data_IF_821107912808
#
_entry.id   IF_821107912808
#
_cell.length_a   1.000
_cell.length_b   1.000
_cell.length_c   1.000
_cell.angle_alpha   90.00
_cell.angle_beta   90.00
_cell.angle_gamma   90.00
#
_symmetry.space_group_name_H-M   'P 1'
#
loop_
_entity.id
_entity.type
_entity.pdbx_description
1 polymer ?
#
# COMPACT_ATOMS: atom_id res chain seq x y z
N UNK A 1 0.90 -15.64 -7.13
CA UNK A 1 1.12 -14.82 -6.43
C UNK A 1 2.82 -14.75 -6.62
N UNK A 2 3.22 -13.51 -6.78
CA UNK A 2 4.57 -13.43 -7.34
C UNK A 2 4.91 -12.58 -5.61
N UNK A 3 5.61 -13.11 -4.84
CA UNK A 3 5.77 -12.39 -2.97
C UNK A 3 7.01 -11.86 -3.73
N UNK A 4 6.87 -10.66 -3.60
CA UNK A 4 8.25 -9.71 -3.67
C UNK A 4 9.15 -10.12 -2.44
N UNK A 5 10.49 -10.77 -3.04
CA UNK A 5 11.35 -11.45 -1.91
C UNK A 5 12.14 -10.05 -1.61
N UNK A 6 11.31 -9.72 0.05
CA UNK A 6 12.03 -9.19 1.03
C UNK A 6 13.81 -8.97 0.50
N UNK A 7 14.47 -7.70 0.27
CA UNK A 7 15.86 -7.79 0.05
C UNK A 7 16.42 -8.51 1.23
N UNK A 8 17.86 -8.93 1.13
CA UNK A 8 18.60 -9.66 1.78
C UNK A 8 18.97 -9.00 3.02
N UNK A 9 18.66 -6.99 3.02
CA UNK A 9 19.08 -6.27 3.61
C UNK A 9 17.78 -6.19 4.61
N UNK A 10 16.84 -6.18 4.03
CA UNK A 10 15.12 -6.13 4.83
C UNK A 10 15.19 -7.37 5.31
N UNK A 11 15.24 -8.16 5.17
CA UNK A 11 15.07 -9.35 5.82
C UNK A 11 16.44 -9.42 7.53
N UNK A 12 17.41 -9.07 7.18
CA UNK A 12 18.33 -8.73 8.19
C UNK A 12 17.93 -7.87 9.15
N UNK A 13 17.23 -6.58 8.77
CA UNK A 13 16.50 -5.61 9.30
C UNK A 13 15.42 -6.09 10.54
N UNK A 14 14.61 -6.37 10.08
CA UNK A 14 13.51 -7.15 10.50
C UNK A 14 13.99 -8.07 11.79
N UNK A 15 14.50 -8.88 11.23
CA UNK A 15 15.39 -9.27 12.42
C UNK A 15 16.52 -9.08 13.46
N UNK A 16 16.55 -8.30 13.42
CA UNK A 16 17.72 -7.28 14.74
C UNK A 16 17.13 -6.54 15.73
N UNK A 17 15.63 -6.30 15.70
CA UNK A 17 14.95 -5.81 16.39
C UNK A 17 14.71 -3.90 16.24
N UNK A 18 15.53 -3.59 14.86
CA UNK A 18 15.22 -2.27 14.65
C UNK A 18 13.92 -2.18 14.07
N UNK A 19 13.52 -2.34 14.82
CA UNK A 19 11.51 -2.79 13.64
C UNK A 19 11.08 -1.21 13.54
N UNK A 20 11.23 -0.41 14.26
CA UNK A 20 11.02 1.09 14.15
C UNK A 20 11.96 1.72 12.75
N UNK A 21 12.84 1.54 13.01
CA UNK A 21 13.76 2.22 11.67
C UNK A 21 13.34 1.62 10.28
N UNK A 22 12.64 -0.12 10.59
CA UNK A 22 12.68 -0.22 9.18
C UNK A 22 11.12 0.05 9.01
N UNK A 23 9.62 0.18 9.67
CA UNK A 23 8.74 1.14 9.39
C UNK A 23 8.19 1.83 9.22
N UNK A 24 9.88 3.13 9.71
CA UNK A 24 9.96 4.68 9.32
C UNK A 24 10.20 4.72 7.59
N UNK A 25 11.08 3.82 7.59
CA UNK A 25 11.32 3.67 5.82
C UNK A 25 10.28 3.34 5.08
N UNK A 26 9.87 2.44 5.61
CA UNK A 26 8.36 1.60 4.46
C UNK A 26 7.41 2.68 4.46
N UNK A 27 7.34 3.42 5.40
CA UNK A 27 6.22 4.52 5.67
C UNK A 27 6.58 5.86 4.58
N UNK A 28 7.37 6.13 4.70
CA UNK A 28 8.31 7.16 3.99
C UNK A 28 8.39 6.86 2.59
N UNK A 29 8.24 5.45 1.88
CA UNK A 29 8.47 5.42 0.38
C UNK A 29 6.77 4.94 0.33
N UNK A 30 5.99 4.31 1.27
CA UNK A 30 4.86 4.53 0.79
C UNK A 30 3.82 6.20 0.41
N UNK A 31 4.15 6.99 1.42
CA UNK A 31 3.28 8.51 1.39
C UNK A 31 4.23 8.85 0.23
N UNK A 32 5.62 8.87 -0.57
CA UNK A 32 6.01 9.22 -1.41
C UNK A 32 5.70 8.65 -2.87
N UNK A 33 5.15 7.82 -2.75
CA UNK A 33 4.47 6.47 -3.80
C UNK A 33 3.18 7.13 -4.02
N UNK A 34 2.29 7.31 -2.84
CA UNK A 34 1.10 7.62 -2.86
C UNK A 34 1.08 9.15 -3.73
N UNK A 35 1.76 10.41 -3.18
CA UNK A 35 2.25 11.84 -3.37
C UNK A 35 2.64 11.87 -4.88
N UNK A 36 3.12 11.39 -5.64
CA UNK A 36 3.74 10.94 -6.99
C UNK A 36 2.50 10.40 -7.39
N UNK A 37 1.68 9.06 -6.93
CA UNK A 37 0.03 9.22 -8.18
C UNK A 37 -0.74 10.19 -8.16
N UNK A 38 -0.80 10.82 -6.99
CA UNK A 38 -1.96 11.74 -6.68
C UNK A 38 -1.42 13.07 -7.70
N UNK A 39 -0.23 13.50 -7.97
CA UNK A 39 0.48 14.66 -8.64
C UNK A 39 0.52 14.33 -9.61
N UNK A 40 0.55 13.22 -10.37
CA UNK A 40 0.92 12.28 -11.87
C UNK A 40 -0.02 12.87 -13.17
N UNK A 41 -0.33 12.99 -14.08
CA UNK A 41 -0.89 13.41 -14.90
C UNK A 41 -1.62 11.76 -15.47
N UNK A 42 -1.00 10.70 -15.40
CA UNK A 42 -2.11 9.43 -14.94
C UNK A 42 -2.71 9.39 -14.37
N UNK A 43 -3.98 8.86 -14.85
CA UNK A 43 -5.46 9.59 -14.88
C UNK A 43 -5.79 10.91 -14.48
N UNK A 44 -6.22 11.86 -15.41
CA UNK A 44 -6.65 12.72 -15.50
C UNK A 44 -8.15 12.70 -15.97
N UNK A 45 -9.10 13.25 -15.59
CA UNK A 45 -10.68 12.99 -15.66
C UNK A 45 -11.22 13.00 -14.47
N UNK A 46 -12.71 13.25 -14.59
CA UNK A 46 -13.68 13.46 -13.61
C UNK A 46 -13.72 11.48 -12.93
N UNK A 47 -13.70 10.86 -13.53
CA UNK A 47 -13.47 9.72 -13.48
C UNK A 47 -12.37 8.85 -12.91
N UNK A 48 -11.19 9.64 -12.62
CA UNK A 48 -10.00 9.47 -11.79
C UNK A 48 -9.87 10.00 -10.23
N UNK A 49 -11.27 10.74 -10.33
CA UNK A 49 -11.30 11.03 -8.65
C UNK A 49 -11.55 10.70 -7.76
N UNK A 50 -12.66 9.56 -7.86
CA UNK A 50 -12.77 8.66 -6.73
C UNK A 50 -11.55 8.09 -6.35
N UNK A 51 -10.38 7.25 -6.95
CA UNK A 51 -8.82 6.76 -7.25
C UNK A 51 -8.08 7.79 -6.34
N UNK A 52 -7.94 9.07 -6.68
CA UNK A 52 -7.78 9.79 -5.85
C UNK A 52 -8.15 9.90 -4.65
N UNK A 53 -9.14 10.18 -4.43
CA UNK A 53 -10.24 9.95 -3.05
C UNK A 53 -9.30 8.82 -2.53
N UNK A 54 -9.62 7.77 -2.62
CA UNK A 54 -8.84 6.40 -2.25
C UNK A 54 -7.09 6.46 -1.68
N UNK A 55 -6.84 6.95 -2.34
CA UNK A 55 -4.75 7.65 -2.50
C UNK A 55 -5.14 8.42 -1.20
N UNK A 56 -5.82 9.08 -0.91
CA UNK A 56 -5.77 10.29 -0.21
C UNK A 56 -6.11 9.42 1.45
N UNK A 57 -7.16 8.25 0.91
CA UNK A 57 -7.34 7.88 2.55
C UNK A 57 -6.23 7.21 3.17
N UNK A 58 -5.77 6.15 2.31
CA UNK A 58 -4.68 5.28 2.04
C UNK A 58 -3.20 5.95 3.00
N UNK A 59 -3.41 7.76 2.36
CA UNK A 59 -2.45 8.60 2.41
C UNK A 59 -2.18 8.57 3.96
N UNK A 60 -3.77 9.24 4.64
CA UNK A 60 -4.00 9.62 6.03
C UNK A 60 -3.75 8.21 6.96
N UNK A 61 -4.36 6.82 6.44
CA UNK A 61 -4.17 5.87 7.07
C UNK A 61 -2.47 5.08 7.22
N UNK A 62 -1.63 5.73 6.72
CA UNK A 62 -0.08 5.54 6.75
C UNK A 62 0.50 6.36 7.21
N UNK A 63 -0.29 7.62 7.30
CA UNK A 63 0.51 8.77 8.13
C UNK A 63 0.45 8.82 9.88
N UNK A 64 -0.66 7.29 10.13
CA UNK A 64 -0.83 7.35 11.60
C UNK A 64 0.47 6.85 12.45
N UNK A 65 0.39 7.03 13.64
CA UNK A 65 1.13 6.89 14.37
C UNK A 65 2.22 5.69 14.63
N UNK A 66 0.80 4.42 14.43
CA UNK A 66 1.23 3.09 14.05
C UNK A 66 0.65 1.93 13.15
N UNK A 67 1.32 2.52 12.05
CA UNK A 67 0.97 0.96 10.76
C UNK A 67 2.18 -0.21 11.76
N UNK A 68 1.36 -1.42 11.25
CA UNK A 68 2.14 -2.52 11.23
C UNK A 68 3.02 -2.45 10.13
N UNK A 69 4.46 -3.18 10.39
CA UNK A 69 5.47 -3.32 9.48
C UNK A 69 4.95 -4.14 7.96
N UNK A 70 4.15 -5.82 8.60
CA UNK A 70 3.09 -6.43 7.56
C UNK A 70 2.21 -5.96 6.76
N UNK A 71 1.82 -4.74 7.05
CA UNK A 71 0.64 -4.14 6.79
C UNK A 71 1.18 -2.93 5.56
N UNK A 72 1.93 -2.21 5.91
CA UNK A 72 3.10 -1.36 4.79
C UNK A 72 3.71 -1.65 3.76
N UNK A 73 3.98 -2.99 4.26
CA UNK A 73 4.75 -3.80 2.83
C UNK A 73 3.65 -4.52 1.86
N UNK A 74 2.62 -4.58 2.47
CA UNK A 74 1.24 -5.27 1.32
C UNK A 74 1.14 -3.64 0.62
N UNK A 75 0.78 -2.76 1.48
CA UNK A 75 0.42 -1.57 1.23
C UNK A 75 1.47 -1.04 -0.23
N UNK A 76 2.26 -1.11 0.10
CA UNK A 76 3.51 -0.55 -0.94
C UNK A 76 3.33 -1.90 -2.21
N UNK A 77 3.36 -3.04 -2.12
CA UNK A 77 3.46 -4.02 -3.07
C UNK A 77 1.86 -3.35 -4.21
N UNK A 78 0.88 -3.05 -3.63
CA UNK A 78 -0.64 -3.24 -3.96
C UNK A 78 -0.28 -1.96 -4.52
N UNK A 79 0.48 -0.35 -4.50
CA UNK A 79 0.38 0.61 -4.61
C UNK A 79 1.34 0.54 -6.01
N UNK A 80 2.66 -0.23 -6.18
CA UNK A 80 3.27 -0.53 -7.03
C UNK A 80 2.66 -1.12 -8.45
N UNK A 81 1.84 -1.71 -7.94
CA UNK A 81 0.86 -2.21 -9.03
C UNK A 81 -0.76 -1.69 -9.57
N UNK A 82 -1.16 -0.95 -8.82
CA UNK A 82 -1.62 0.67 -9.05
C UNK A 82 -1.07 1.72 -9.82
N UNK A 83 -0.06 1.82 -9.26
CA UNK A 83 0.95 2.89 -10.40
C UNK A 83 0.96 2.23 -11.61
N UNK A 84 1.45 1.42 -11.68
CA UNK A 84 1.35 0.32 -13.63
C UNK A 84 0.30 0.60 -14.34
N UNK A 85 -0.83 0.37 -13.69
CA UNK A 85 -1.94 0.44 -13.85
C UNK A 85 -2.11 1.57 -14.37
N UNK A 86 -2.03 2.87 -13.88
CA UNK A 86 -2.46 4.19 -14.20
C UNK A 86 -1.85 4.68 -15.06
N UNK A 87 0.15 4.34 -14.88
CA UNK A 87 0.66 4.35 -16.62
C UNK A 87 0.11 3.80 -17.46
N UNK A 88 -0.35 2.63 -17.60
CA UNK A 88 -0.80 2.04 -18.79
C UNK A 88 -2.17 2.84 -18.84
N UNK A 89 -2.60 3.81 -18.37
CA UNK A 89 -3.69 3.96 -18.90
C UNK A 89 -4.96 3.45 -18.69
N UNK A 90 -4.78 2.09 -17.78
CA UNK A 90 -6.13 0.96 -17.70
C UNK A 90 -7.27 1.81 -16.88
N UNK A 91 -8.19 1.13 -17.26
CA UNK A 91 -9.71 1.31 -16.65
C UNK A 91 -9.88 1.89 -15.07
N UNK A 92 -9.70 3.29 -14.64
CA UNK A 92 -10.46 3.49 -13.22
C UNK A 92 -10.32 2.48 -12.17
N UNK A 93 -11.84 1.65 -12.82
CA UNK A 93 -12.25 0.30 -11.56
C UNK A 93 -11.18 -0.53 -11.19
N UNK A 94 -10.35 -0.54 -12.07
CA UNK A 94 -8.88 -1.63 -11.94
C UNK A 94 -8.30 -1.31 -10.76
N UNK A 95 -7.55 0.18 -10.54
CA UNK A 95 -6.65 0.65 -9.16
C UNK A 95 -8.18 0.63 -8.58
N UNK A 96 -9.07 1.18 -8.82
CA UNK A 96 -10.07 1.63 -7.53
C UNK A 96 -10.37 0.55 -6.48
N UNK A 97 -10.44 -1.01 -7.87
CA UNK A 97 -10.63 -2.08 -6.28
C UNK A 97 -9.66 -2.54 -5.83
N UNK A 98 -8.31 -2.47 -6.16
CA UNK A 98 -6.96 -2.88 -5.42
C UNK A 98 -7.05 -1.62 -4.28
N UNK A 99 -7.33 -0.46 -4.31
CA UNK A 99 -6.97 0.65 -3.32
C UNK A 99 -8.22 0.15 -2.39
N UNK A 100 -9.44 0.46 -2.47
CA UNK A 100 -10.70 -0.79 -1.87
C UNK A 100 -10.16 -1.73 -0.82
N UNK A 101 -9.59 -2.94 -1.29
CA UNK A 101 -9.15 -4.16 -1.32
C UNK A 101 -8.31 -4.12 -0.12
N UNK A 102 -6.95 -3.14 -0.65
CA UNK A 102 -5.88 -2.86 0.43
C UNK A 102 -6.74 -2.19 2.08
N UNK A 103 -7.55 -0.79 1.77
CA UNK A 103 -8.38 -0.72 2.74
C UNK A 103 -9.26 -1.61 3.54
N UNK A 104 -10.30 -2.27 2.82
CA UNK A 104 -11.05 -3.02 3.38
C UNK A 104 -10.96 -4.94 3.76
N UNK A 105 -9.59 -4.82 3.67
CA UNK A 105 -8.84 -6.40 3.85
C UNK A 105 -8.32 -5.94 4.93
N UNK A 106 -7.68 -5.12 5.65
CA UNK A 106 -7.51 -4.77 7.43
C UNK A 106 -9.08 -5.33 7.83
N UNK A 107 -10.00 -5.39 7.52
CA UNK A 107 -11.21 -5.62 7.97
C UNK A 107 -11.40 -7.07 8.89
N UNK A 108 -10.56 -8.18 7.62
CA UNK A 108 -10.53 -9.36 7.84
C UNK A 108 -9.51 -10.02 8.84
N UNK A 109 -9.28 -9.69 9.82
CA UNK A 109 -8.79 -9.97 10.95
C UNK A 109 -9.99 -11.11 11.53
N UNK A 110 -10.51 -11.95 11.66
CA UNK A 110 -11.23 -12.62 12.30
C UNK A 110 -10.99 -14.11 11.73
N UNK A 111 -10.37 -14.26 13.24
CA UNK A 111 -10.18 -16.02 14.07
C UNK A 111 -9.98 -16.70 13.06
N UNK A 112 -8.60 -17.46 12.93
CA UNK A 112 -7.92 -18.67 12.81
C UNK A 112 -8.17 -19.10 14.27
N UNK A 113 -9.12 -19.53 15.03
CA UNK A 113 -9.39 -20.35 16.24
C UNK A 113 -9.32 -21.61 15.75
N UNK A 114 -8.40 -21.84 15.50
CA UNK A 114 -7.67 -23.76 15.31
C UNK A 114 -7.95 -24.78 16.63
N UNK A 115 -9.24 -24.40 16.59
CA UNK A 115 -9.55 -25.71 17.71
C UNK A 115 -8.97 -26.97 17.71
N UNK A 116 -8.55 -27.73 18.69
CA UNK A 116 -8.53 -29.54 18.70
C UNK A 116 -9.60 -29.84 18.52
#
# INVERSE_FOLDING_TARGET
MTGRRLTRVERRFIRSGAGDGAARLYRRRLLSLIASMIAGPAGRGPEYSQVKLELLELYREASSRRPEIGWLDRAYASLEEVAALLEEGADPTAPLGILRELRHGRARGRGHRAGP
#
